data_IF_753197638758
#
_entry.id   IF_753197638758
#
_cell.length_a   1.000
_cell.length_b   1.000
_cell.length_c   1.000
_cell.angle_alpha   90.00
_cell.angle_beta   90.00
_cell.angle_gamma   90.00
#
_symmetry.space_group_name_H-M   'P 1'
#
loop_
_entity.id
_entity.type
_entity.pdbx_description
1 polymer ?
#
# COMPACT_ATOMS: atom_id res chain seq x y z
N UNK A 1 13.29 -17.79 -13.55
CA UNK A 1 14.01 -16.93 -12.83
C UNK A 1 12.56 -16.09 -12.28
N UNK A 2 12.79 -16.20 -11.08
CA UNK A 2 11.54 -15.89 -10.36
C UNK A 2 11.71 -14.23 -10.24
N UNK A 3 11.13 -12.82 -10.94
CA UNK A 3 11.09 -12.10 -10.66
C UNK A 3 10.09 -11.52 -9.70
N UNK A 4 10.80 -11.28 -8.06
CA UNK A 4 9.30 -10.46 -7.58
C UNK A 4 9.71 -8.91 -7.75
N UNK A 5 8.72 -8.51 -8.39
CA UNK A 5 8.37 -7.23 -7.71
C UNK A 5 9.11 -6.21 -6.79
N UNK A 6 9.96 -5.30 -7.23
CA UNK A 6 11.18 -4.62 -6.13
C UNK A 6 9.85 -3.62 -5.45
N UNK A 7 9.21 -3.75 -4.44
CA UNK A 7 8.60 -2.84 -3.74
C UNK A 7 9.93 -1.69 -3.32
N UNK A 8 9.77 -0.40 -3.25
CA UNK A 8 10.78 0.50 -3.34
C UNK A 8 11.18 0.91 -1.79
N UNK A 9 11.87 1.53 -1.08
CA UNK A 9 12.15 1.63 0.28
C UNK A 9 11.62 2.47 0.87
N UNK A 10 11.27 2.23 2.14
CA UNK A 10 9.85 3.00 3.28
C UNK A 10 10.62 2.97 4.39
N UNK A 11 10.55 4.00 5.28
CA UNK A 11 11.53 4.35 6.07
C UNK A 11 10.40 4.45 7.69
N UNK A 12 10.39 3.66 8.37
CA UNK A 12 9.29 3.46 9.34
C UNK A 12 10.66 3.88 10.35
N UNK A 13 9.91 5.03 11.52
CA UNK A 13 10.69 5.35 12.65
C UNK A 13 10.82 4.47 13.75
N UNK A 14 11.92 4.04 14.74
CA UNK A 14 11.53 3.02 15.04
C UNK A 14 11.62 3.05 17.01
N UNK A 15 11.31 3.30 17.70
CA UNK A 15 11.04 2.78 19.07
C UNK A 15 11.25 1.85 20.14
N UNK A 16 12.24 2.09 21.41
CA UNK A 16 12.46 0.98 21.72
C UNK A 16 11.85 -0.30 22.85
N UNK A 17 12.21 -1.42 23.32
CA UNK A 17 11.87 -2.29 24.02
C UNK A 17 11.03 -2.27 25.39
N UNK A 18 9.95 -2.70 25.69
CA UNK A 18 9.22 -2.62 27.23
C UNK A 18 8.33 -3.55 27.19
N UNK A 19 8.33 -5.16 27.75
CA UNK A 19 8.39 -5.32 28.85
C UNK A 19 6.72 -5.63 29.21
N UNK A 20 6.55 -7.11 29.27
CA UNK A 20 5.17 -8.01 29.57
C UNK A 20 4.58 -7.51 31.14
N UNK A 21 2.85 -7.17 30.27
CA UNK A 21 2.00 -7.85 31.48
C UNK A 21 0.88 -7.08 31.48
N UNK A 22 -0.58 -6.55 30.98
CA UNK A 22 -1.31 -8.50 31.10
C UNK A 22 -1.82 -9.15 30.09
N UNK A 23 -1.67 -10.30 29.52
CA UNK A 23 -2.16 -11.20 28.46
C UNK A 23 -3.69 -10.99 28.37
N UNK A 24 -4.30 -10.50 27.40
CA UNK A 24 -5.64 -11.41 26.87
C UNK A 24 -5.32 -12.93 26.76
N UNK A 25 -5.88 -13.28 27.59
CA UNK A 25 -6.38 -15.20 27.50
C UNK A 25 -6.50 -15.49 26.10
N UNK A 26 -6.29 -16.52 25.72
CA UNK A 26 -6.14 -17.43 24.02
C UNK A 26 -7.55 -16.90 23.76
N UNK A 27 -8.62 -17.18 24.84
CA UNK A 27 -9.94 -17.22 24.09
C UNK A 27 -10.47 -15.65 23.75
N UNK A 28 -10.01 -14.51 24.80
CA UNK A 28 -10.02 -13.47 24.63
C UNK A 28 -9.73 -12.55 23.13
N UNK A 29 -8.42 -13.51 22.77
CA UNK A 29 -7.92 -13.18 21.38
C UNK A 29 -8.71 -13.85 20.05
N UNK A 30 -9.09 -14.71 20.22
CA UNK A 30 -9.55 -16.00 19.47
C UNK A 30 -10.62 -15.15 19.04
N UNK A 31 -12.18 -14.67 19.81
CA UNK A 31 -13.20 -13.97 20.02
C UNK A 31 -12.83 -12.62 19.04
N UNK A 32 -12.03 -11.77 19.10
CA UNK A 32 -11.69 -10.56 19.01
C UNK A 32 -11.35 -10.92 17.14
N UNK A 33 -10.38 -11.91 16.92
CA UNK A 33 -10.04 -12.07 15.64
C UNK A 33 -11.11 -12.66 14.96
N UNK A 34 -12.22 -13.81 15.61
CA UNK A 34 -13.41 -14.13 14.59
C UNK A 34 -14.32 -12.68 14.02
N UNK A 35 -14.08 -12.06 15.34
CA UNK A 35 -15.27 -10.87 15.27
C UNK A 35 -14.72 -9.84 14.28
N UNK A 36 -13.35 -9.62 14.08
CA UNK A 36 -12.64 -9.13 13.10
C UNK A 36 -13.24 -9.38 11.20
N UNK A 37 -12.44 -10.80 12.26
CA UNK A 37 -12.59 -11.53 10.48
C UNK A 37 -14.55 -11.73 9.74
N UNK A 38 -15.09 -11.85 10.81
CA UNK A 38 -16.82 -11.57 10.02
C UNK A 38 -17.15 -10.26 9.45
N UNK A 39 -16.41 -9.57 10.29
CA UNK A 39 -16.62 -7.51 9.62
C UNK A 39 -15.93 -7.37 8.50
N UNK A 40 -14.75 -7.97 8.10
CA UNK A 40 -13.73 -8.55 7.34
C UNK A 40 -14.71 -9.08 5.84
N UNK A 41 -14.99 -8.44 5.26
CA UNK A 41 -15.77 -8.88 4.17
C UNK A 41 -14.51 -9.55 3.02
N UNK A 42 -14.00 -10.58 3.16
CA UNK A 42 -12.82 -11.48 3.13
C UNK A 42 -13.23 -11.13 0.95
N UNK A 43 -12.61 -10.75 0.26
CA UNK A 43 -12.44 -10.94 -1.29
C UNK A 43 -12.59 -12.09 -1.45
N UNK A 44 -13.20 -12.41 -2.44
CA UNK A 44 -13.36 -13.80 -2.80
C UNK A 44 -12.34 -14.90 -3.82
N UNK A 45 -11.40 -14.18 -3.42
CA UNK A 45 -9.79 -14.66 -3.14
C UNK A 45 -9.01 -13.83 -2.53
N UNK A 46 -9.02 -14.56 -1.07
CA UNK A 46 -8.16 -14.34 0.07
C UNK A 46 -6.66 -14.75 -0.83
N UNK A 47 -5.79 -13.73 -0.56
CA UNK A 47 -4.54 -14.07 -1.24
C UNK A 47 -3.73 -15.07 -0.37
N UNK A 48 -3.13 -15.92 -1.28
CA UNK A 48 -2.11 -17.47 -0.64
C UNK A 48 -1.30 -16.70 0.26
N UNK A 49 -1.64 -16.50 1.44
CA UNK A 49 -1.05 -15.53 2.77
C UNK A 49 0.67 -16.23 2.92
N UNK A 50 0.47 -17.43 2.53
CA UNK A 50 1.96 -18.02 2.54
C UNK A 50 3.01 -17.83 1.43
N UNK A 51 2.36 -17.61 -0.16
CA UNK A 51 3.34 -17.58 -0.88
C UNK A 51 3.82 -16.23 -0.51
N UNK A 52 3.14 -15.23 0.02
CA UNK A 52 3.55 -13.27 0.33
C UNK A 52 4.15 -13.46 1.17
N UNK A 53 4.55 -14.33 2.20
CA UNK A 53 5.55 -14.51 3.15
C UNK A 53 6.85 -14.19 3.14
N UNK A 54 7.76 -13.92 1.70
CA UNK A 54 8.96 -13.93 1.62
C UNK A 54 8.64 -12.46 1.47
N UNK A 55 7.99 -11.79 1.40
CA UNK A 55 7.81 -10.09 0.90
C UNK A 55 8.68 -9.14 1.92
N UNK A 56 9.80 -9.16 2.45
CA UNK A 56 10.38 -8.47 2.95
C UNK A 56 9.33 -6.55 3.71
N UNK A 57 9.05 -6.12 2.68
CA UNK A 57 8.23 -4.97 2.61
C UNK A 57 7.31 -5.43 3.31
N UNK A 58 6.08 -6.10 2.88
CA UNK A 58 5.14 -6.94 3.74
C UNK A 58 5.29 -7.36 4.78
N UNK A 59 6.38 -8.39 5.37
CA UNK A 59 6.45 -8.20 6.51
C UNK A 59 7.02 -7.42 7.73
N UNK A 60 8.01 -6.56 6.96
CA UNK A 60 7.96 -4.74 7.64
C UNK A 60 6.89 -4.14 8.06
N UNK A 61 6.00 -3.74 7.39
CA UNK A 61 5.09 -3.46 7.58
C UNK A 61 4.02 -4.13 8.54
N UNK A 62 3.72 -5.44 8.54
CA UNK A 62 2.72 -5.89 9.25
C UNK A 62 3.91 -6.00 10.74
N UNK A 63 4.98 -6.16 11.07
CA UNK A 63 5.79 -5.68 12.13
C UNK A 63 5.16 -4.29 12.61
N UNK A 64 5.81 -3.44 11.59
CA UNK A 64 4.90 -1.68 12.41
C UNK A 64 3.61 -1.85 12.84
N UNK A 65 2.58 -2.35 12.29
CA UNK A 65 1.13 -2.26 12.39
C UNK A 65 1.00 -3.36 13.38
N UNK A 66 1.54 -4.22 13.83
CA UNK A 66 1.73 -4.79 14.86
C UNK A 66 1.95 -4.13 16.19
N UNK A 67 3.07 -3.70 16.08
CA UNK A 67 3.91 -2.80 17.40
C UNK A 67 3.03 -1.64 17.43
N UNK A 68 2.42 -1.04 16.78
CA UNK A 68 1.61 0.27 16.98
C UNK A 68 0.36 0.08 17.47
N UNK A 69 -0.02 -0.97 17.35
CA UNK A 69 -1.30 -1.70 17.89
C UNK A 69 -0.90 -2.15 19.03
N UNK A 70 0.00 -2.30 19.91
CA UNK A 70 0.80 -2.57 21.20
C UNK A 70 0.23 -1.87 22.27
N UNK A 71 1.29 -0.76 21.58
CA UNK A 71 1.58 0.59 21.42
C UNK A 71 0.29 1.21 21.89
N UNK A 72 -0.91 1.11 20.98
CA UNK A 72 -1.91 1.55 21.45
C UNK A 72 -2.92 1.51 22.49
N UNK A 73 -2.82 0.03 22.24
CA UNK A 73 -3.01 -0.67 23.19
C UNK A 73 -2.94 -0.91 25.31
N UNK A 74 -1.68 -0.60 24.97
CA UNK A 74 -1.15 -0.46 26.42
C UNK A 74 -1.10 1.09 27.00
N UNK A 75 -1.42 2.22 26.27
CA UNK A 75 -1.67 3.38 26.59
C UNK A 75 -3.14 3.84 26.76
N UNK A 76 -4.20 2.75 26.29
CA UNK A 76 -5.54 2.80 26.57
C UNK A 76 -5.66 2.18 27.95
N UNK A 77 -5.20 0.84 28.41
CA UNK A 77 -5.33 0.34 29.70
C UNK A 77 -4.73 1.37 30.80
N UNK A 78 -3.69 1.30 30.57
CA UNK A 78 -2.82 2.73 31.18
C UNK A 78 -3.96 3.75 31.92
N UNK A 79 -4.91 4.13 31.08
CA UNK A 79 -5.82 5.08 30.85
C UNK A 79 -7.02 4.73 31.51
N UNK A 80 -7.21 3.61 31.26
CA UNK A 80 -8.49 3.14 32.20
C UNK A 80 -8.29 2.60 33.41
N UNK A 81 -6.83 2.13 33.72
CA UNK A 81 -6.27 2.01 34.93
C UNK A 81 -6.30 3.32 36.26
N UNK A 82 -6.31 4.13 35.05
CA UNK A 82 -5.97 5.68 35.93
C UNK A 82 -6.80 6.59 35.58
N UNK A 83 -7.92 6.39 35.35
CA UNK A 83 -9.14 7.58 34.78
C UNK A 83 -8.67 8.97 35.04
N UNK A 84 -7.80 9.45 36.25
CA UNK A 84 -7.25 10.70 36.36
C UNK A 84 -5.96 11.40 35.57
N UNK A 85 -5.29 10.09 35.04
CA UNK A 85 -4.13 10.69 34.03
C UNK A 85 -5.00 11.18 32.77
N UNK A 86 -4.27 12.43 32.83
CA UNK A 86 -4.54 12.92 30.85
C UNK A 86 -3.18 12.23 29.99
N UNK A 87 -4.18 11.18 29.74
CA UNK A 87 -3.05 10.92 27.98
C UNK A 87 -3.82 11.00 27.14
N UNK A 88 -4.86 11.75 26.83
CA UNK A 88 -6.39 11.86 25.56
C UNK A 88 -4.93 12.09 24.55
N UNK A 89 -4.40 13.37 24.15
CA UNK A 89 -3.44 13.17 23.49
C UNK A 89 -2.52 12.31 23.18
N UNK A 90 -1.76 11.87 23.55
CA UNK A 90 -0.63 10.85 23.18
C UNK A 90 -1.84 9.30 22.78
N UNK A 91 -2.75 9.15 23.74
CA UNK A 91 -3.96 8.21 23.27
C UNK A 91 -4.35 8.19 21.57
N UNK A 92 -4.63 9.40 21.61
CA UNK A 92 -5.24 10.03 19.79
C UNK A 92 -3.99 10.01 19.37
N UNK A 93 -3.11 10.05 19.26
CA UNK A 93 -1.82 10.22 18.37
C UNK A 93 -1.00 8.77 18.12
N UNK A 94 -1.41 7.96 19.25
CA UNK A 94 -0.82 6.22 19.27
C UNK A 94 -2.17 5.79 18.16
N UNK A 95 -3.66 6.00 18.57
CA UNK A 95 -4.77 5.82 17.37
C UNK A 95 -4.17 6.10 15.84
N UNK A 96 -4.10 7.25 15.40
CA UNK A 96 -3.74 7.45 14.62
C UNK A 96 -2.41 6.86 13.85
N UNK A 97 -1.34 6.86 14.75
CA UNK A 97 -0.21 6.01 13.93
C UNK A 97 -0.51 4.14 14.23
N UNK A 98 -0.95 4.02 14.55
CA UNK A 98 -1.72 2.37 14.10
C UNK A 98 -2.24 2.22 12.66
N UNK A 99 -3.91 3.58 13.22
CA UNK A 99 -4.53 2.79 11.67
C UNK A 99 -3.21 3.63 10.57
N UNK A 100 -2.66 4.32 10.43
CA UNK A 100 -1.45 4.56 9.15
C UNK A 100 -1.01 3.37 8.94
N UNK A 101 -0.18 2.60 10.05
CA UNK A 101 0.60 1.20 9.22
C UNK A 101 -0.58 0.13 9.59
N UNK A 102 -1.62 0.03 9.68
CA UNK A 102 -2.61 -0.81 9.13
C UNK A 102 -3.02 -0.62 7.68
N UNK A 103 -3.39 0.56 7.65
CA UNK A 103 -3.12 1.30 6.16
C UNK A 103 -1.84 1.15 5.03
N UNK A 104 -0.62 0.92 5.81
CA UNK A 104 0.11 0.93 4.86
C UNK A 104 0.51 -0.79 4.62
N UNK A 105 0.14 -1.29 5.70
CA UNK A 105 0.24 -3.15 5.78
C UNK A 105 -0.74 -3.49 4.56
N UNK A 106 -1.88 -2.93 4.89
CA UNK A 106 -3.02 -3.20 3.79
C UNK A 106 -2.38 -2.81 2.19
N UNK A 107 -1.70 -2.22 1.87
CA UNK A 107 -1.37 -1.43 0.56
C UNK A 107 -0.12 -2.24 0.33
N UNK A 108 0.90 -2.93 1.20
CA UNK A 108 1.84 -4.00 0.94
C UNK A 108 1.09 -4.94 0.76
N UNK A 109 0.40 -5.14 0.97
CA UNK A 109 -0.26 -7.02 1.06
C UNK A 109 -1.08 -6.73 -0.66
N UNK A 110 -2.32 -5.44 -0.57
CA UNK A 110 -2.25 -5.45 -2.20
C UNK A 110 -1.85 -5.14 -2.86
N UNK A 111 0.07 -4.63 -3.17
CA UNK A 111 1.02 -4.99 -4.18
C UNK A 111 1.34 -5.85 -4.07
N UNK A 112 1.78 -6.88 -2.92
CA UNK A 112 2.17 -8.39 -3.21
C UNK A 112 1.07 -9.17 -3.74
N UNK A 113 0.06 -8.84 -3.69
CA UNK A 113 -1.23 -9.85 -4.50
C UNK A 113 -0.95 -9.06 -5.92
N UNK A 114 -0.69 -8.17 -6.16
CA UNK A 114 -0.55 -7.42 -7.58
C UNK A 114 0.63 -8.12 -8.37
N UNK A 115 1.69 -8.15 -7.63
CA UNK A 115 2.74 -8.74 -7.85
C UNK A 115 3.82 -8.01 -9.58
N UNK A 116 4.30 -8.45 -9.88
CA UNK A 116 4.98 -8.19 -11.24
C UNK A 116 4.30 -7.83 -12.47
N UNK A 117 4.47 -6.56 -12.72
CA UNK A 117 3.48 -5.84 -13.97
C UNK A 117 4.24 -6.04 -15.31
N UNK A 118 5.46 -6.35 -14.85
CA UNK A 118 6.92 -6.27 -16.00
C UNK A 118 7.06 -4.87 -16.37
N UNK A 119 7.81 -5.13 -17.56
CA UNK A 119 8.13 -3.54 -18.16
C UNK A 119 9.18 -2.80 -17.01
N UNK A 120 10.06 -3.60 -16.16
CA UNK A 120 10.66 -2.58 -15.22
C UNK A 120 9.44 -1.51 -14.58
N UNK A 121 8.38 -1.64 -14.37
CA UNK A 121 7.20 -0.76 -13.73
C UNK A 121 7.56 -1.55 -12.30
N UNK A 122 6.84 -0.77 -11.53
CA UNK A 122 6.32 -0.91 -9.82
C UNK A 122 5.44 -0.16 -8.97
N UNK A 123 4.77 -0.75 -8.52
CA UNK A 123 3.68 0.38 -7.40
C UNK A 123 3.75 0.49 -6.29
N UNK A 124 3.61 1.15 -5.75
CA UNK A 124 4.19 2.49 -4.86
C UNK A 124 2.58 2.71 -4.14
N UNK A 125 2.52 2.52 -2.82
CA UNK A 125 1.48 3.37 -1.62
C UNK A 125 1.47 5.03 -2.26
N UNK A 126 0.35 5.73 -3.08
CA UNK A 126 0.09 6.88 -2.97
C UNK A 126 0.45 8.39 -2.22
N UNK A 127 0.52 9.11 -2.75
CA UNK A 127 1.24 10.46 -1.48
C UNK A 127 -0.27 10.62 -0.51
N UNK A 128 -1.01 10.37 -0.46
CA UNK A 128 -2.09 10.53 0.49
C UNK A 128 -2.92 9.20 1.24
N UNK A 129 -2.57 7.79 1.27
CA UNK A 129 -2.64 7.01 1.11
C UNK A 129 -4.19 6.29 1.36
N UNK A 130 -5.00 6.59 -0.23
CA UNK A 130 -6.03 6.32 -0.64
C UNK A 130 -6.21 5.21 -2.06
N UNK A 131 -4.69 5.77 -2.40
CA UNK A 131 -4.09 5.30 -3.93
C UNK A 131 -2.80 4.46 -4.31
N UNK A 132 -3.18 3.58 -5.26
CA UNK A 132 -2.02 2.95 -5.62
C UNK A 132 -1.15 3.81 -6.58
N UNK A 133 0.20 3.58 -6.76
CA UNK A 133 0.76 4.47 -7.63
C UNK A 133 1.52 3.81 -8.39
N UNK A 134 1.64 3.50 -9.67
CA UNK A 134 2.45 2.58 -10.93
C UNK A 134 3.77 3.62 -10.86
N UNK A 135 5.03 3.37 -11.04
CA UNK A 135 5.83 4.22 -11.80
C UNK A 135 6.78 3.10 -12.76
N UNK A 136 7.78 3.73 -13.24
CA UNK A 136 8.24 3.25 -14.19
C UNK A 136 9.98 3.13 -13.15
N UNK A 137 11.13 2.38 -13.35
CA UNK A 137 11.18 1.98 -12.19
C UNK A 137 12.29 3.01 -11.58
N UNK A 138 12.84 3.92 -12.30
CA UNK A 138 13.55 4.99 -12.40
C UNK A 138 12.60 6.67 -12.41
N UNK A 139 11.02 6.25 -12.93
CA UNK A 139 10.27 7.64 -12.23
C UNK A 139 10.08 8.14 -10.77
N UNK A 140 10.26 9.04 -10.77
CA UNK A 140 9.66 10.48 -10.24
C UNK A 140 8.18 10.76 -10.03
N UNK A 141 7.66 10.68 -11.36
CA UNK A 141 6.42 10.70 -11.69
C UNK A 141 5.82 9.53 -11.68
N UNK A 142 4.41 10.11 -11.27
CA UNK A 142 3.15 8.53 -11.45
C UNK A 142 3.25 8.18 -12.58
N UNK A 143 2.81 7.17 -13.58
CA UNK A 143 2.39 7.13 -14.77
C UNK A 143 0.73 7.11 -14.38
N UNK A 144 0.32 6.31 -12.92
CA UNK A 144 -0.78 6.41 -13.05
C UNK A 144 -1.46 6.44 -11.50
N UNK A 145 -2.57 6.73 -11.15
CA UNK A 145 -3.04 6.54 -10.26
C UNK A 145 -4.29 5.30 -9.97
N UNK A 146 -4.31 4.29 -9.29
CA UNK A 146 -5.18 3.38 -9.40
C UNK A 146 -5.65 3.08 -7.81
N UNK A 147 -7.55 3.05 -7.91
CA UNK A 147 -7.33 3.17 -6.92
C UNK A 147 -7.27 1.41 -6.16
N UNK A 148 -7.66 1.20 -4.94
CA UNK A 148 -7.30 -0.03 -3.89
C UNK A 148 -8.37 -0.51 -4.31
N UNK A 149 -8.05 -2.19 -4.07
CA UNK A 149 -9.05 -3.18 -4.36
C UNK A 149 -9.21 -3.78 -5.70
N UNK A 150 -8.28 -3.15 -6.36
CA UNK A 150 -8.51 -3.45 -7.66
C UNK A 150 -7.71 -5.03 -7.95
N UNK A 151 -8.16 -6.47 -8.53
CA UNK A 151 -7.74 -7.38 -8.73
C UNK A 151 -6.46 -7.53 -10.11
N UNK A 152 -5.41 -7.97 -9.80
CA UNK A 152 -4.23 -8.24 -10.83
C UNK A 152 -4.30 -7.56 -12.31
N UNK A 153 -5.49 -8.31 -12.93
CA UNK A 153 -5.89 -8.67 -14.42
C UNK A 153 -6.52 -7.01 -14.44
N UNK A 154 -7.11 -6.38 -13.45
CA UNK A 154 -7.24 -5.16 -13.98
C UNK A 154 -6.47 -4.14 -14.24
N UNK A 155 -5.21 -4.35 -13.09
CA UNK A 155 -4.06 -3.13 -12.83
C UNK A 155 -3.99 -3.32 -14.51
N UNK A 156 -3.23 -4.95 -14.79
CA UNK A 156 -2.80 -5.03 -15.81
C UNK A 156 -3.01 -4.88 -17.30
N UNK A 157 -4.72 -4.70 -17.08
CA UNK A 157 -5.31 -4.23 -18.50
C UNK A 157 -5.09 -2.75 -18.05
N UNK A 158 -5.52 -2.03 -17.23
CA UNK A 158 -4.94 -0.31 -17.39
C UNK A 158 -3.65 -0.30 -17.61
N UNK A 159 -2.99 -0.82 -17.28
CA UNK A 159 -1.02 -0.81 -17.83
C UNK A 159 -1.12 -0.42 -19.84
N UNK A 160 -1.95 -1.96 -19.68
CA UNK A 160 -1.89 -2.11 -21.28
C UNK A 160 -2.90 -0.95 -22.20
N UNK A 161 -3.92 -0.26 -22.00
CA UNK A 161 -4.51 0.43 -21.87
C UNK A 161 -3.77 1.69 -22.25
N UNK A 162 -3.03 2.22 -21.44
CA UNK A 162 -2.49 3.60 -21.27
C UNK A 162 -0.98 2.85 -22.26
N UNK A 163 -0.41 2.47 -22.23
CA UNK A 163 0.11 2.07 -23.32
C UNK A 163 -0.02 1.98 -24.18
N UNK A 164 -0.83 1.73 -25.30
CA UNK A 164 -1.39 1.58 -26.51
C UNK A 164 -2.51 3.13 -26.71
N UNK A 165 -2.69 3.68 -25.78
CA UNK A 165 -3.35 5.31 -26.37
C UNK A 165 -1.88 5.81 -25.82
N UNK A 166 -0.73 6.11 -25.29
CA UNK A 166 0.36 6.58 -25.62
C UNK A 166 0.81 6.74 -27.18
N UNK A 167 1.12 5.04 -27.23
CA UNK A 167 1.03 5.16 -28.59
C UNK A 167 0.87 5.43 -29.75
N UNK A 168 -0.38 5.44 -29.47
CA UNK A 168 -0.91 5.85 -30.16
C UNK A 168 -0.98 7.64 -30.58
N UNK A 169 -0.87 8.15 -29.10
CA UNK A 169 -1.04 9.89 -29.11
C UNK A 169 0.18 9.95 -29.71
N UNK A 170 1.45 9.04 -29.86
CA UNK A 170 2.93 9.80 -30.03
C UNK A 170 2.80 9.92 -31.58
N UNK A 171 2.14 8.68 -31.70
CA UNK A 171 2.02 8.41 -33.61
C UNK A 171 1.28 9.71 -34.21
N UNK A 172 0.03 10.06 -34.20
CA UNK A 172 -0.93 11.32 -34.34
C UNK A 172 0.06 11.95 -33.89
N UNK A 173 0.79 12.71 -32.98
CA UNK A 173 1.38 13.97 -32.59
C UNK A 173 2.59 14.20 -33.81
N UNK A 174 3.23 12.98 -34.24
CA UNK A 174 3.88 13.28 -35.04
C UNK A 174 3.55 13.17 -36.36
N UNK A 175 2.43 12.46 -36.50
CA UNK A 175 1.84 12.82 -38.06
C UNK A 175 1.64 14.50 -38.36
N UNK A 176 0.78 14.88 -37.14
CA UNK A 176 0.21 16.20 -37.14
C UNK A 176 1.78 17.18 -37.57
N UNK A 177 2.85 16.83 -36.40
CA UNK A 177 3.72 17.95 -36.64
C UNK A 177 4.43 17.56 -37.59
N UNK A 178 4.45 16.57 -38.65
CA UNK A 178 5.34 16.26 -40.04
C UNK A 178 3.77 17.15 -41.38
N UNK A 179 2.87 17.18 -40.89
CA UNK A 179 2.07 17.57 -41.78
C UNK A 179 2.15 19.34 -41.82
N UNK A 180 2.08 20.30 -40.50
CA UNK A 180 2.93 21.05 -40.21
C UNK A 180 3.98 21.73 -40.77
N UNK A 181 4.88 20.97 -40.44
CA UNK A 181 6.51 21.35 -40.91
C UNK A 181 6.42 21.10 -42.72
N UNK A 182 5.83 20.46 -43.59
CA UNK A 182 5.40 20.46 -44.72
C UNK A 182 4.50 21.72 -45.30
N UNK A 183 3.34 22.21 -44.50
CA UNK A 183 2.57 23.05 -44.93
C UNK A 183 3.61 24.25 -44.33
N UNK A 184 4.19 24.44 -43.90
CA UNK A 184 5.44 26.10 -43.06
C UNK A 184 6.19 26.17 -44.64
N UNK A 185 7.05 24.82 -45.13
CA UNK A 185 7.70 24.75 -46.19
C UNK A 185 7.12 25.12 -47.11
N UNK A 186 6.13 24.82 -47.69
CA UNK A 186 5.46 24.80 -48.94
C UNK A 186 4.59 26.39 -48.97
N UNK A 187 4.91 27.18 -47.74
CA UNK A 187 4.17 28.65 -47.83
C UNK A 187 5.43 29.69 -47.48
N UNK A 188 6.77 29.70 -48.18
CA UNK A 188 7.90 30.00 -48.31
C UNK A 188 8.23 29.77 -49.78
#
# INVERSE_FOLDING_TARGET
>A
MNAYASIGPFAATPFGSVMETDRLDDDGVMRILDEMRADCRVPAVAPDIEALQDNAQLKTAAVMAYRNTIAWIELYERQVANPTLNLSGSLFSARERMRDSHVIHADMLEIATIGDLGGGREIRPGYYGNDLCIYDADGEDALLVIPRGLGRDTVLLLIRTHDLAFDHGERQGLAKARARVAQLANSL
#
